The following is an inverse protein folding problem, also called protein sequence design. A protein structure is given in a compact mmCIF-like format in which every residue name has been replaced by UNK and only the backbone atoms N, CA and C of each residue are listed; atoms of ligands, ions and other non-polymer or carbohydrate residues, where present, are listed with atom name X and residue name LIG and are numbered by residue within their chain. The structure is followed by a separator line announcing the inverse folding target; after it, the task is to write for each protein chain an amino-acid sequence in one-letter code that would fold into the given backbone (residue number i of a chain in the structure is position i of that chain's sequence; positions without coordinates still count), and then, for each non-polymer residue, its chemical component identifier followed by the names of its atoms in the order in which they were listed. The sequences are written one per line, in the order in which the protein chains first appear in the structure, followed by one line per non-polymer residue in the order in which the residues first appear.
data_IF_700329736918
#
_entry.id   IF_700329736918
#
_cell.length_a   1.000
_cell.length_b   1.000
_cell.length_c   1.000
_cell.angle_alpha   90.00
_cell.angle_beta   90.00
_cell.angle_gamma   90.00
#
_symmetry.space_group_name_H-M   'P 1'
#
loop_
_entity.id
_entity.type
_entity.pdbx_description
1 polymer ?
#
# COMPACT_ATOMS: atom_id res chain seq x y z
N UNK A 1 -29.08 -2.09 21.85
CA UNK A 1 -28.89 -3.24 21.12
C UNK A 1 -27.53 -3.37 20.38
N UNK A 2 -26.28 -3.49 20.61
CA UNK A 2 -25.35 -3.03 19.93
C UNK A 2 -25.16 -3.66 18.25
N UNK A 3 -24.87 -3.20 17.12
CA UNK A 3 -25.36 -3.86 15.81
C UNK A 3 -23.85 -3.98 15.11
N UNK A 4 -23.99 -4.91 14.60
CA UNK A 4 -22.48 -5.77 13.76
C UNK A 4 -21.73 -4.42 13.42
N UNK A 5 -20.72 -4.22 12.77
CA UNK A 5 -19.67 -3.36 12.64
C UNK A 5 -19.87 -4.02 11.01
N UNK A 6 -20.44 -3.10 9.75
CA UNK A 6 -20.37 -3.18 8.54
C UNK A 6 -19.56 -2.20 7.43
N UNK A 7 -18.36 -2.57 7.09
CA UNK A 7 -17.96 -1.68 6.06
C UNK A 7 -19.12 -0.84 4.72
N UNK A 8 -18.95 0.46 4.75
CA UNK A 8 -19.55 1.01 3.93
C UNK A 8 -20.90 1.90 4.75
N UNK A 9 -20.88 1.63 6.27
CA UNK A 9 -21.81 1.83 6.92
C UNK A 9 -21.11 3.42 7.45
N UNK A 10 -22.56 4.35 7.37
CA UNK A 10 -22.37 5.77 8.07
C UNK A 10 -22.54 5.55 9.37
N UNK A 11 -21.63 5.73 10.34
CA UNK A 11 -21.82 5.78 12.01
C UNK A 11 -21.61 7.09 12.37
N UNK A 12 -22.56 7.43 13.15
CA UNK A 12 -22.55 8.68 13.85
C UNK A 12 -22.55 8.73 15.76
N UNK A 13 -22.27 9.84 15.94
CA UNK A 13 -21.87 10.20 17.57
C UNK A 13 -22.27 8.79 18.17
N UNK A 14 -22.04 8.44 19.52
CA UNK A 14 -22.67 7.41 20.02
C UNK A 14 -22.96 6.28 19.88
N UNK A 15 -22.61 5.71 18.59
CA UNK A 15 -22.69 4.16 17.97
C UNK A 15 -21.76 3.80 18.68
N UNK A 16 -22.38 2.11 19.22
CA UNK A 16 -21.58 1.07 19.58
C UNK A 16 -22.31 0.15 18.25
N UNK A 17 -20.79 -0.47 17.71
CA UNK A 17 -20.58 -1.65 17.26
C UNK A 17 -20.23 -3.18 17.94
N UNK A 18 -20.21 -4.21 17.52
CA UNK A 18 -19.85 -5.58 17.92
C UNK A 18 -18.67 -5.76 16.41
N UNK A 19 -17.53 -5.89 16.72
CA UNK A 19 -16.51 -6.53 15.56
C UNK A 19 -15.99 -7.71 16.59
N UNK A 20 -15.94 -8.70 15.55
CA UNK A 20 -14.58 -10.06 16.40
C UNK A 20 -15.32 -10.01 17.70
N UNK A 21 -16.60 -10.07 18.84
CA UNK A 21 -17.10 -10.23 20.00
C UNK A 21 -16.55 -9.16 20.56
N UNK A 22 -15.86 -8.58 20.67
CA UNK A 22 -15.99 -7.28 21.11
C UNK A 22 -16.77 -5.87 20.70
N UNK A 23 -16.70 -4.95 21.60
CA UNK A 23 -17.41 -4.10 21.47
C UNK A 23 -16.62 -2.57 21.12
N UNK A 24 -17.12 -1.78 20.17
CA UNK A 24 -16.57 -0.84 20.02
C UNK A 24 -17.59 0.81 20.32
N UNK A 25 -16.72 1.83 20.94
CA UNK A 25 -18.00 3.14 20.55
C UNK A 25 -17.35 4.11 19.55
N UNK A 26 -17.36 4.70 18.59
CA UNK A 26 -16.96 5.83 17.97
C UNK A 26 -16.43 6.82 18.46
N UNK A 27 -15.63 7.42 17.61
CA UNK A 27 -14.81 8.13 18.89
C UNK A 27 -14.90 9.78 17.47
N UNK A 28 -15.15 9.17 16.09
CA UNK A 28 -15.24 10.19 15.60
C UNK A 28 -15.78 9.69 14.14
N UNK A 29 -17.15 10.44 13.78
CA UNK A 29 -18.10 10.26 12.90
C UNK A 29 -17.88 9.52 11.86
N UNK A 30 -17.66 8.75 10.68
CA UNK A 30 -17.19 8.12 9.46
C UNK A 30 -18.48 7.28 8.60
N UNK A 31 -17.83 7.33 7.75
CA UNK A 31 -18.44 6.08 6.72
C UNK A 31 -17.49 5.19 6.91
N UNK A 32 -17.76 3.98 7.47
CA UNK A 32 -16.47 2.88 7.96
C UNK A 32 -16.22 2.72 6.09
N UNK A 33 -15.04 1.75 6.14
CA UNK A 33 -14.48 1.52 4.79
C UNK A 33 -13.97 -0.11 5.47
N UNK A 34 -13.73 -0.96 4.25
CA UNK A 34 -13.38 -1.94 4.86
C UNK A 34 -12.20 -2.53 5.23
N UNK A 35 -11.40 -1.49 5.41
CA UNK A 35 -9.77 -1.46 6.27
C UNK A 35 -9.71 -0.92 7.18
N UNK A 36 -11.11 0.17 7.79
CA UNK A 36 -11.22 0.73 8.80
C UNK A 36 -11.86 -0.22 9.92
N UNK A 37 -11.61 -1.07 10.08
CA UNK A 37 -12.17 -1.84 11.11
C UNK A 37 -11.71 -1.65 12.29
N UNK A 38 -12.97 -1.93 13.66
CA UNK A 38 -12.77 -1.77 15.10
C UNK A 38 -11.40 -1.83 15.69
N UNK A 39 -10.88 -2.74 15.26
CA UNK A 39 -9.64 -3.13 15.74
C UNK A 39 -8.35 -2.64 15.53
N UNK A 40 -8.26 -2.29 14.42
CA UNK A 40 -7.25 -1.93 13.64
C UNK A 40 -7.00 -0.40 13.54
N UNK A 41 -8.00 0.62 13.72
CA UNK A 41 -7.96 2.14 13.57
C UNK A 41 -8.30 2.60 15.42
N UNK A 42 -7.63 3.10 15.87
CA UNK A 42 -7.95 3.33 17.16
C UNK A 42 -7.92 4.80 17.11
N UNK A 43 -7.96 5.46 16.23
CA UNK A 43 -8.23 6.87 16.14
C UNK A 43 -10.06 6.67 16.07
N UNK A 44 -10.61 6.14 15.69
CA UNK A 44 -11.83 6.11 14.64
C UNK A 44 -13.15 4.90 15.79
N UNK A 45 -12.25 4.12 16.34
CA UNK A 45 -12.93 3.49 17.02
C UNK A 45 -12.33 3.14 18.94
N UNK A 46 -12.83 3.00 19.97
CA UNK A 46 -12.89 2.76 21.02
C UNK A 46 -12.93 1.52 21.81
N UNK A 47 -12.46 0.69 21.66
CA UNK A 47 -13.02 -0.28 22.38
C UNK A 47 -13.53 -0.39 23.91
N UNK A 48 -14.84 -0.81 24.08
CA UNK A 48 -15.04 -1.35 25.33
C UNK A 48 -14.75 -2.09 25.75
N UNK A 49 -13.88 -2.21 27.09
CA UNK A 49 -13.69 -3.03 27.86
C UNK A 49 -14.56 -3.75 28.75
N UNK A 50 -15.12 -5.42 28.36
CA UNK A 50 -15.82 -5.50 29.19
C UNK A 50 -15.53 -5.56 30.71
N UNK A 51 -16.92 -5.18 31.59
CA UNK A 51 -16.73 -4.34 32.68
C UNK A 51 -15.82 -5.03 33.90
N UNK A 52 -14.97 -4.61 34.43
CA UNK A 52 -13.97 -5.15 35.75
C UNK A 52 -13.51 -3.25 35.71
N UNK A 53 -14.49 -2.60 36.62
CA UNK A 53 -14.41 -1.17 37.60
C UNK A 53 -12.79 -0.57 37.26
N UNK A 54 -13.15 1.01 36.92
CA UNK A 54 -12.58 2.08 37.59
C UNK A 54 -11.35 2.70 37.22
N UNK A 55 -12.04 3.91 36.22
CA UNK A 55 -11.24 5.39 35.84
C UNK A 55 -10.37 5.66 35.31
N UNK A 56 -10.68 6.35 33.94
CA UNK A 56 -9.93 7.19 33.16
C UNK A 56 -10.16 7.51 31.88
N UNK A 57 -11.57 7.76 31.63
CA UNK A 57 -12.02 8.71 30.58
C UNK A 57 -12.72 10.33 30.59
N UNK A 58 -12.51 10.84 31.38
CA UNK A 58 -12.74 12.04 31.75
C UNK A 58 -11.90 13.08 31.31
N UNK A 59 -10.37 12.68 30.71
CA UNK A 59 -9.26 13.99 30.64
C UNK A 59 -9.10 14.09 28.96
N UNK A 60 -9.43 13.00 27.97
CA UNK A 60 -9.85 13.36 26.96
C UNK A 60 -10.40 14.09 25.81
N UNK A 61 -11.51 14.31 26.43
CA UNK A 61 -12.70 14.65 25.72
C UNK A 61 -12.53 16.44 25.77
N UNK A 62 -12.17 17.37 26.82
CA UNK A 62 -11.98 18.86 26.99
C UNK A 62 -10.93 19.04 26.20
N UNK A 63 -10.06 18.56 25.35
CA UNK A 63 -9.14 19.30 24.16
C UNK A 63 -9.69 18.99 22.53
N UNK A 64 -11.09 18.43 22.70
CA UNK A 64 -11.40 18.18 21.14
C UNK A 64 -12.57 18.95 21.27
N UNK A 65 -13.57 19.42 21.96
CA UNK A 65 -14.62 20.37 21.67
C UNK A 65 -14.12 21.82 21.62
N UNK A 66 -13.31 21.95 21.36
CA UNK A 66 -12.66 23.34 21.40
C UNK A 66 -12.38 23.82 19.94
N UNK A 67 -12.43 22.77 18.73
CA UNK A 67 -12.20 22.19 17.37
C UNK A 67 -13.20 22.84 16.74
N UNK A 68 -14.40 21.92 16.99
CA UNK A 68 -15.75 21.83 16.30
C UNK A 68 -16.72 22.85 15.43
N UNK A 69 -16.36 23.77 16.24
CA UNK A 69 -17.41 24.96 15.65
C UNK A 69 -17.38 26.00 14.60
N UNK A 70 -16.82 25.27 13.43
CA UNK A 70 -17.00 25.60 12.28
C UNK A 70 -16.88 24.46 11.01
N UNK A 71 -18.48 24.70 10.49
CA UNK A 71 -18.67 24.43 9.19
C UNK A 71 -19.22 23.08 8.63
N UNK A 72 -20.95 22.55 8.90
CA UNK A 72 -21.38 21.48 8.36
C UNK A 72 -22.22 22.19 7.33
N UNK A 73 -22.24 21.00 5.66
CA UNK A 73 -22.54 21.01 4.37
C UNK A 73 -23.70 20.30 4.36
N UNK A 74 -24.96 20.43 3.86
CA UNK A 74 -26.12 19.44 3.84
C UNK A 74 -25.95 18.63 2.95
N UNK A 75 -27.28 17.61 2.99
CA UNK A 75 -27.07 16.60 2.70
C UNK A 75 -27.97 16.76 1.02
N UNK A 76 -27.54 16.20 -0.01
CA UNK A 76 -28.54 15.55 -1.17
C UNK A 76 -29.24 14.38 -1.42
N UNK A 77 -30.54 14.44 -1.22
CA UNK A 77 -31.51 13.30 -1.49
C UNK A 77 -31.42 12.00 -2.75
N UNK A 78 -31.90 11.19 -2.18
CA UNK A 78 -31.54 9.60 -3.02
C UNK A 78 -31.96 9.57 -4.25
N UNK A 79 -31.62 9.31 -5.22
CA UNK A 79 -32.43 8.37 -6.57
C UNK A 79 -32.27 7.06 -6.40
N UNK A 80 -33.38 6.46 -6.84
CA UNK A 80 -33.50 4.62 -6.67
C UNK A 80 -33.06 4.02 -7.78
N UNK A 81 -31.26 3.04 -7.79
CA UNK A 81 -30.80 2.48 -8.97
C UNK A 81 -31.74 0.90 -8.95
N UNK A 82 -32.44 -0.04 -10.11
CA UNK A 82 -32.53 -0.50 -10.94
C UNK A 82 -31.41 -1.31 -11.75
N UNK A 83 -31.01 -2.27 -10.84
CA UNK A 83 -29.95 -3.57 -11.32
C UNK A 83 -29.79 -3.95 -12.64
N UNK A 84 -28.46 -3.76 -13.50
CA UNK A 84 -28.21 -4.48 -15.09
C UNK A 84 -27.93 -6.18 -14.90
N UNK A 85 -28.12 -6.33 -15.77
CA UNK A 85 -28.04 -7.94 -16.05
C UNK A 85 -26.67 -8.38 -16.01
N UNK A 86 -26.00 -9.57 -15.90
CA UNK A 86 -25.12 -10.56 -15.76
C UNK A 86 -24.18 -10.28 -16.91
N UNK A 87 -22.86 -10.48 -16.61
CA UNK A 87 -21.72 -10.76 -17.48
C UNK A 87 -21.74 -11.55 -17.68
N UNK A 88 -20.79 -11.96 -18.99
CA UNK A 88 -20.35 -13.24 -19.36
C UNK A 88 -19.25 -14.46 -18.51
N UNK A 89 -19.59 -15.49 -18.95
CA UNK A 89 -18.96 -16.52 -18.60
C UNK A 89 -17.65 -16.94 -18.97
N UNK A 90 -16.36 -17.09 -18.31
CA UNK A 90 -15.17 -17.34 -18.55
C UNK A 90 -14.92 -18.85 -17.71
N UNK A 91 -14.79 -19.17 -18.89
CA UNK A 91 -13.87 -21.11 -18.95
C UNK A 91 -12.10 -21.00 -18.95
N UNK A 92 -12.04 -21.50 -17.87
CA UNK A 92 -10.37 -21.42 -17.40
C UNK A 92 -9.88 -23.41 -17.42
N UNK A 93 -9.43 -23.38 -18.58
CA UNK A 93 -8.90 -24.78 -19.02
C UNK A 93 -7.41 -25.14 -18.20
N UNK A 94 -8.07 -26.49 -17.84
CA UNK A 94 -6.93 -27.07 -16.95
C UNK A 94 -5.62 -27.30 -18.00
N UNK A 95 -4.33 -27.10 -16.94
CA UNK A 95 -3.25 -27.86 -17.64
C UNK A 95 -2.40 -29.02 -16.52
N UNK A 96 -1.62 -29.94 -17.20
CA UNK A 96 -1.31 -30.76 -16.38
C UNK A 96 -0.03 -31.02 -16.03
N UNK A 97 -0.02 -32.48 -15.45
CA UNK A 97 1.27 -32.78 -14.32
C UNK A 97 2.27 -33.12 -15.24
N UNK A 98 3.53 -33.04 -14.39
CA UNK A 98 4.76 -34.01 -14.63
C UNK A 98 6.03 -33.89 -15.45
N UNK A 99 6.89 -34.56 -15.15
CA UNK A 99 7.60 -35.15 -14.69
C UNK A 99 8.74 -35.22 -13.54
N UNK A 100 9.43 -35.95 -12.64
CA UNK A 100 10.11 -36.30 -10.99
C UNK A 100 10.97 -36.95 -11.70
N UNK A 101 12.51 -36.61 -11.42
CA UNK A 101 13.91 -36.93 -11.35
C UNK A 101 15.31 -36.12 -11.24
N UNK A 102 16.05 -36.33 -10.24
CA UNK A 102 16.84 -37.23 -9.38
C UNK A 102 18.00 -37.07 -8.39
N UNK A 103 18.20 -38.08 -7.27
CA UNK A 103 19.48 -37.54 -6.45
C UNK A 103 20.57 -37.43 -7.30
N UNK A 104 21.75 -37.06 -6.67
CA UNK A 104 22.89 -36.53 -6.84
C UNK A 104 23.89 -35.45 -6.47
N UNK A 105 24.20 -35.78 -5.01
CA UNK A 105 25.75 -35.61 -4.71
C UNK A 105 25.91 -34.11 -4.22
N UNK A 106 26.86 -33.94 -3.11
CA UNK A 106 27.58 -32.92 -2.56
C UNK A 106 29.17 -33.20 -3.17
N UNK A 107 29.28 -31.82 -3.41
CA UNK A 107 30.71 -31.60 -3.55
C UNK A 107 30.86 -29.93 -2.62
N UNK A 108 31.72 -30.38 -1.74
CA UNK A 108 32.05 -28.93 -1.26
C UNK A 108 33.32 -27.91 -2.07
N UNK A 109 33.14 -27.19 -2.19
CA UNK A 109 34.08 -26.60 -2.13
C UNK A 109 34.08 -24.94 -1.80
N UNK A 110 35.10 -24.61 -0.80
CA UNK A 110 35.79 -23.73 -0.15
C UNK A 110 36.06 -22.45 -1.54
N UNK A 111 35.74 -21.23 -1.21
CA UNK A 111 36.26 -20.26 -1.81
C UNK A 111 36.70 -18.96 -0.20
N UNK A 112 37.86 -18.81 -0.49
CA UNK A 112 38.37 -17.55 0.38
C UNK A 112 39.36 -17.18 -0.57
N UNK A 113 39.51 -16.63 -1.26
CA UNK A 113 40.67 -15.39 -1.66
C UNK A 113 40.15 -14.33 -2.17
N UNK A 114 40.46 -12.85 -2.04
CA UNK A 114 40.88 -11.76 -2.37
C UNK A 114 39.62 -11.29 -3.46
N UNK A 115 39.46 -9.68 -3.10
CA UNK A 115 38.92 -8.46 -3.36
C UNK A 115 37.58 -8.84 -4.40
N UNK A 116 36.48 -7.74 -3.30
CA UNK A 116 35.44 -7.27 -4.19
C UNK A 116 33.66 -8.33 -3.31
N UNK A 117 33.76 -8.17 -2.37
CA UNK A 117 32.42 -8.69 -1.48
C UNK A 117 31.41 -7.49 -2.01
N UNK A 118 30.53 -7.81 -3.51
CA UNK A 118 28.97 -7.33 -3.50
C UNK A 118 28.65 -8.21 -4.16
N UNK A 119 27.42 -8.59 -3.73
CA UNK A 119 25.98 -9.81 -4.33
C UNK A 119 25.26 -11.20 -3.87
N UNK A 120 24.41 -11.26 -3.20
CA UNK A 120 23.64 -12.40 -3.18
C UNK A 120 24.05 -12.75 -1.62
N UNK A 121 22.69 -11.96 -0.85
CA UNK A 121 22.26 -11.97 0.28
C UNK A 121 20.72 -12.35 -0.38
N UNK A 122 19.88 -13.33 -0.82
CA UNK A 122 18.50 -13.38 -0.83
C UNK A 122 17.74 -13.08 0.85
N UNK A 123 17.33 -11.86 1.10
CA UNK A 123 16.93 -11.61 2.23
C UNK A 123 15.74 -10.81 1.41
N UNK A 124 14.66 -10.97 2.15
CA UNK A 124 13.02 -10.36 2.07
C UNK A 124 13.59 -8.58 1.92
N UNK A 125 13.27 -7.60 0.91
CA UNK A 125 13.75 -6.81 1.22
C UNK A 125 13.43 -5.38 2.44
N UNK A 126 13.47 -6.04 3.09
CA UNK A 126 12.76 -5.56 4.68
C UNK A 126 13.62 -5.42 5.66
N UNK A 127 14.64 -6.27 5.76
CA UNK A 127 15.24 -6.19 6.88
C UNK A 127 17.11 -6.01 6.68
N UNK A 128 16.97 -4.82 7.00
CA UNK A 128 18.62 -3.93 7.48
C UNK A 128 19.37 -3.92 6.55
N UNK A 129 20.16 -3.12 5.84
CA UNK A 129 21.53 -3.45 5.35
C UNK A 129 21.77 -2.87 6.69
N UNK A 130 22.80 -3.72 7.17
CA UNK A 130 23.71 -3.52 8.75
C UNK A 130 25.03 -2.94 8.21
N UNK A 131 25.04 -1.96 7.70
CA UNK A 131 26.48 -0.61 7.81
C UNK A 131 26.94 -1.38 9.30
N UNK A 132 28.42 -1.44 9.66
CA UNK A 132 29.31 -1.42 10.17
C UNK A 132 29.03 -0.75 11.40
N UNK A 133 29.08 -1.42 12.64
CA UNK A 133 29.48 -0.87 13.74
C UNK A 133 28.70 -1.06 15.25
N UNK A 134 29.29 -1.96 15.90
CA UNK A 134 28.26 -1.47 17.41
C UNK A 134 26.96 -1.66 17.80
N UNK A 135 26.24 -2.77 18.04
CA UNK A 135 25.10 -2.62 19.25
C UNK A 135 23.99 -4.26 19.12
N UNK A 136 24.98 -4.88 19.91
CA UNK A 136 24.15 -6.31 19.36
C UNK A 136 23.02 -6.60 21.17
N UNK A 137 22.04 -5.88 21.32
CA UNK A 137 21.12 -6.62 22.05
C UNK A 137 19.85 -6.15 21.98
N UNK A 138 19.68 -5.08 21.58
CA UNK A 138 17.97 -4.40 20.97
C UNK A 138 17.94 -4.86 19.27
N UNK A 139 18.59 -5.89 18.88
CA UNK A 139 18.36 -6.48 17.42
C UNK A 139 17.78 -6.91 16.67
N UNK A 140 17.21 -8.10 18.29
CA UNK A 140 16.44 -9.17 17.71
C UNK A 140 14.64 -9.27 17.37
N UNK A 141 14.13 -7.94 18.54
CA UNK A 141 12.93 -7.59 18.63
C UNK A 141 12.19 -7.02 17.41
N UNK A 142 13.31 -5.83 17.19
CA UNK A 142 13.06 -5.07 15.99
C UNK A 142 12.66 -5.65 14.48
N UNK A 143 13.89 -6.84 14.24
CA UNK A 143 13.49 -7.64 13.41
C UNK A 143 12.72 -8.93 13.25
N UNK A 144 12.25 -9.28 14.43
CA UNK A 144 10.85 -9.79 14.25
C UNK A 144 9.50 -9.12 14.61
N UNK A 145 9.11 -8.00 15.03
CA UNK A 145 8.27 -6.61 14.60
C UNK A 145 8.08 -6.72 13.28
N UNK A 146 9.25 -6.55 12.62
CA UNK A 146 9.40 -6.05 11.40
C UNK A 146 9.41 -7.04 10.66
N UNK A 147 9.12 -8.29 10.69
CA UNK A 147 9.18 -9.63 9.80
C UNK A 147 7.40 -9.64 9.95
N UNK A 148 6.87 -9.36 11.40
CA UNK A 148 5.60 -9.62 11.96
C UNK A 148 4.69 -8.87 10.61
N UNK A 149 5.12 -7.04 10.70
CA UNK A 149 4.64 -6.01 10.07
C UNK A 149 4.26 -6.85 8.62
N UNK A 150 5.60 -6.74 7.88
CA UNK A 150 5.67 -7.75 6.59
C UNK A 150 4.81 -8.71 6.49
N UNK A 151 4.58 -9.66 6.82
CA UNK A 151 3.90 -11.08 7.11
C UNK A 151 2.31 -10.50 7.16
N UNK A 152 2.04 -9.25 8.16
CA UNK A 152 0.30 -9.08 7.89
C UNK A 152 0.42 -8.02 6.63
N UNK A 153 1.30 -7.54 6.16
CA UNK A 153 0.66 -6.57 4.70
C UNK A 153 0.84 -7.67 3.86
N UNK A 154 1.88 -8.63 3.91
CA UNK A 154 1.50 -9.48 2.67
C UNK A 154 0.40 -10.76 2.61
N UNK A 155 -0.14 -11.02 3.58
CA UNK A 155 -1.26 -11.82 3.75
C UNK A 155 -2.54 -10.73 3.55
N UNK A 156 -2.59 -9.63 3.45
CA UNK A 156 -3.44 -8.30 3.48
C UNK A 156 -3.46 -8.82 2.05
N UNK A 157 -2.37 -8.22 1.44
CA UNK A 157 -2.34 -8.22 -0.26
C UNK A 157 -2.89 -9.53 -0.95
N UNK A 158 -2.37 -10.47 -0.38
CA UNK A 158 -2.80 -11.70 -1.23
C UNK A 158 -4.35 -11.76 -0.85
N UNK A 159 -4.97 -11.71 0.28
CA UNK A 159 -6.56 -11.66 0.46
C UNK A 159 -7.24 -10.37 -0.44
N UNK A 160 -7.01 -9.42 -0.87
CA UNK A 160 -6.92 -8.57 -2.03
C UNK A 160 -7.05 -9.42 -3.28
N UNK A 161 -6.33 -9.68 -3.53
CA UNK A 161 -5.77 -10.65 -4.80
C UNK A 161 -6.87 -11.89 -4.65
N UNK A 162 -7.53 -12.82 -3.75
CA UNK A 162 -8.70 -13.89 -4.01
C UNK A 162 -9.91 -12.74 -4.01
N UNK A 163 -9.99 -11.51 -3.53
CA UNK A 163 -10.92 -11.03 -3.85
C UNK A 163 -11.57 -10.38 -5.32
N UNK A 164 -10.08 -9.86 -5.82
CA UNK A 164 -10.15 -9.38 -7.13
C UNK A 164 -10.51 -10.75 -7.86
N UNK A 165 -10.00 -11.58 -7.91
CA UNK A 165 -10.70 -13.06 -8.52
C UNK A 165 -11.92 -13.41 -8.53
N UNK A 166 -12.28 -12.97 -7.59
CA UNK A 166 -13.48 -13.77 -7.16
C UNK A 166 -14.65 -12.81 -7.47
N UNK A 167 -14.86 -11.46 -7.44
CA UNK A 167 -15.68 -10.30 -7.90
C UNK A 167 -15.09 -9.54 -9.15
N UNK A 168 -13.86 -9.41 -9.73
CA UNK A 168 -13.33 -8.52 -10.38
C UNK A 168 -12.90 -6.98 -9.71
N UNK A 169 -12.79 -6.38 -10.81
CA UNK A 169 -12.33 -4.57 -9.87
C UNK A 169 -13.25 -4.43 -9.21
N UNK A 170 -13.04 -3.73 -8.15
CA UNK A 170 -13.85 -2.78 -6.89
C UNK A 170 -13.80 -1.52 -7.60
N UNK A 171 -13.12 -0.71 -8.31
CA UNK A 171 -12.96 0.51 -8.72
C UNK A 171 -12.40 1.03 -10.36
N UNK A 172 -11.76 2.00 -9.95
CA UNK A 172 -10.89 2.00 -11.44
C UNK A 172 -9.45 2.41 -11.14
N UNK A 173 -9.52 2.11 -9.58
CA UNK A 173 -8.01 1.41 -9.17
C UNK A 173 -8.17 0.39 -8.31
N UNK A 174 -7.17 -0.58 -8.65
CA UNK A 174 -6.81 -1.80 -7.43
C UNK A 174 -5.41 -2.15 -7.63
N UNK A 175 -4.84 -2.34 -6.23
CA UNK A 175 -3.98 -2.81 -5.80
C UNK A 175 -3.47 -4.40 -5.78
N UNK A 176 -2.81 -5.29 -6.77
CA UNK A 176 -2.84 -6.73 -6.73
C UNK A 176 -1.43 -7.23 -6.44
N UNK A 177 -1.92 -7.89 -5.23
CA UNK A 177 -0.18 -8.74 -4.88
C UNK A 177 0.05 -9.54 -6.18
N UNK A 178 1.61 -9.71 -6.19
CA UNK A 178 2.22 -9.68 -7.49
C UNK A 178 3.89 -10.20 -7.30
N UNK A 179 4.43 -11.58 -7.38
CA UNK A 179 5.31 -11.89 -6.85
C UNK A 179 6.44 -12.14 -8.45
N UNK A 180 7.74 -11.66 -8.27
CA UNK A 180 8.45 -11.94 -9.51
C UNK A 180 8.15 -11.04 -10.53
N UNK A 181 8.43 -11.17 -11.78
CA UNK A 181 8.37 -10.67 -12.67
C UNK A 181 7.61 -10.92 -13.67
N UNK A 182 6.00 -11.36 -13.72
CA UNK A 182 5.23 -11.66 -14.18
C UNK A 182 4.17 -10.13 -14.16
N UNK A 183 4.14 -9.48 -15.12
CA UNK A 183 3.62 -8.13 -14.99
C UNK A 183 1.64 -8.55 -15.30
N UNK A 184 0.51 -8.67 -14.79
CA UNK A 184 -0.51 -8.75 -14.80
C UNK A 184 -1.51 -8.09 -15.79
N UNK A 185 -2.02 -8.61 -16.51
CA UNK A 185 -2.67 -7.56 -17.75
C UNK A 185 -3.67 -6.47 -16.93
N UNK A 186 -3.93 -5.68 -17.78
CA UNK A 186 -4.55 -4.13 -16.72
C UNK A 186 -3.99 -3.60 -15.89
N UNK A 187 -2.42 -4.00 -15.48
CA UNK A 187 -1.63 -2.99 -15.12
C UNK A 187 -1.22 -1.70 -15.68
N UNK A 188 -1.27 -0.50 -15.15
CA UNK A 188 -1.89 0.60 -15.51
C UNK A 188 0.44 1.18 -15.57
N UNK A 189 0.58 1.34 -17.07
CA UNK A 189 1.84 2.09 -17.75
C UNK A 189 1.91 3.52 -17.09
N UNK A 190 3.11 3.74 -17.13
CA UNK A 190 3.57 5.00 -17.13
C UNK A 190 4.30 5.64 -18.49
N UNK A 191 4.44 4.72 -19.14
CA UNK A 191 5.24 5.25 -20.21
C UNK A 191 6.43 3.98 -20.71
N UNK A 192 7.27 4.44 -21.38
CA UNK A 192 8.18 3.40 -21.80
C UNK A 192 9.55 4.03 -21.42
N UNK A 193 10.56 3.34 -20.93
CA UNK A 193 11.90 3.80 -20.70
C UNK A 193 13.06 2.39 -22.03
N UNK A 194 13.52 3.38 -22.72
CA UNK A 194 13.54 2.23 -24.15
C UNK A 194 12.46 1.51 -24.52
N UNK A 195 13.10 0.36 -24.11
CA UNK A 195 11.96 -0.74 -25.27
C UNK A 195 11.44 -1.38 -23.84
N UNK A 196 11.58 -1.21 -23.05
CA UNK A 196 11.07 -1.32 -21.16
C UNK A 196 9.68 -0.94 -21.01
N UNK A 197 8.75 -1.69 -20.43
CA UNK A 197 7.40 -0.34 -20.02
C UNK A 197 7.40 -0.99 -18.56
N UNK A 198 7.32 0.54 -18.07
CA UNK A 198 7.13 0.80 -16.66
C UNK A 198 5.78 0.89 -15.77
N UNK A 199 5.60 0.30 -15.14
CA UNK A 199 4.41 0.19 -14.59
C UNK A 199 4.44 0.84 -12.99
N UNK A 200 3.19 1.36 -12.45
CA UNK A 200 3.13 1.31 -10.67
C UNK A 200 3.46 0.29 -9.94
N UNK A 201 4.09 0.47 -8.96
CA UNK A 201 3.97 -1.13 -8.00
C UNK A 201 4.09 -0.22 -6.66
N UNK A 202 3.26 -0.40 -5.27
CA UNK A 202 4.39 -0.37 -4.00
C UNK A 202 4.16 -1.88 -3.45
N UNK A 203 5.02 -1.53 -2.28
CA UNK A 203 5.50 -2.46 -1.45
C UNK A 203 5.98 -1.90 0.16
N UNK A 204 5.65 -3.10 1.24
CA UNK A 204 6.16 -2.59 2.38
C UNK A 204 7.47 -2.38 2.57
N UNK A 205 7.85 -1.59 3.21
CA UNK A 205 9.27 -0.88 3.76
C UNK A 205 9.28 -0.35 5.14
N UNK A 206 9.76 -0.99 6.04
CA UNK A 206 10.23 -0.17 7.19
C UNK A 206 8.95 -0.06 7.82
N UNK A 207 8.08 -0.52 8.03
CA UNK A 207 6.69 0.26 9.28
C UNK A 207 5.75 0.89 7.97
N UNK A 208 6.35 1.32 6.36
CA UNK A 208 6.07 2.17 5.38
C UNK A 208 5.06 1.37 4.45
N UNK A 209 4.10 1.66 3.34
CA UNK A 209 3.70 1.04 2.02
C UNK A 209 4.44 1.95 0.98
N UNK A 210 5.25 1.78 0.64
CA UNK A 210 6.53 2.79 -0.38
C UNK A 210 5.82 2.56 -2.15
N UNK A 211 5.44 3.72 -2.75
CA UNK A 211 5.20 3.46 -4.53
C UNK A 211 6.72 3.41 -5.03
N UNK A 212 6.80 2.32 -6.41
CA UNK A 212 8.00 2.86 -7.35
C UNK A 212 7.42 2.22 -8.30
N UNK A 213 8.28 1.27 -9.14
CA UNK A 213 8.52 1.11 -10.43
C UNK A 213 8.56 -0.26 -10.39
N UNK A 214 7.42 -1.26 -11.60
CA UNK A 214 7.70 -2.09 -11.67
C UNK A 214 7.76 -2.73 -13.46
N UNK A 215 8.76 -4.03 -13.67
CA UNK A 215 8.88 -4.19 -15.02
C UNK A 215 9.22 -5.63 -15.06
N UNK A 216 8.66 -6.17 -16.28
CA UNK A 216 9.07 -7.45 -16.70
C UNK A 216 10.90 -7.86 -16.70
N UNK A 217 11.71 -6.72 -16.90
CA UNK A 217 13.04 -6.80 -17.08
C UNK A 217 13.96 -6.97 -16.03
N UNK A 218 13.25 -6.04 -14.84
CA UNK A 218 13.87 -5.88 -13.52
C UNK A 218 14.20 -6.94 -13.06
N UNK A 219 15.44 -7.43 -11.93
CA UNK A 219 16.04 -8.57 -11.46
C UNK A 219 14.89 -9.21 -10.54
N UNK A 220 14.14 -8.58 -9.93
CA UNK A 220 12.57 -8.75 -9.20
C UNK A 220 11.43 -8.84 -9.61
N UNK A 221 11.47 -8.02 -10.20
CA UNK A 221 10.50 -7.35 -11.14
C UNK A 221 9.59 -6.13 -10.69
N UNK A 222 10.00 -6.02 -9.65
CA UNK A 222 9.81 -4.40 -9.03
C UNK A 222 10.94 -3.86 -8.44
N UNK A 223 10.78 -2.38 -8.51
CA UNK A 223 12.18 -1.39 -7.57
C UNK A 223 11.26 -0.34 -6.95
N UNK A 224 11.60 -0.45 -5.50
CA UNK A 224 11.34 0.89 -4.71
C UNK A 224 12.34 1.96 -4.16
N UNK A 225 12.20 3.12 -4.09
CA UNK A 225 13.07 4.01 -4.05
C UNK A 225 12.58 4.58 -2.36
N UNK A 226 13.35 4.23 -1.45
CA UNK A 226 13.52 4.23 0.08
C UNK A 226 14.68 4.86 0.58
N UNK A 227 14.58 6.13 1.79
CA UNK A 227 15.76 6.34 2.73
C UNK A 227 17.04 6.86 1.03
N UNK A 228 17.15 7.38 0.04
CA UNK A 228 17.64 7.71 -0.59
C UNK A 228 18.28 6.45 -1.77
N UNK A 229 17.67 5.40 -1.11
CA UNK A 229 18.42 4.14 -1.99
C UNK A 229 17.23 3.51 -2.93
N UNK A 230 17.84 2.73 -4.03
CA UNK A 230 16.93 1.56 -4.65
C UNK A 230 16.51 0.34 -4.27
N UNK A 231 15.79 -0.51 -4.10
CA UNK A 231 15.33 -1.59 -3.19
C UNK A 231 14.51 -2.35 -4.83
N UNK A 232 15.50 -4.08 -4.84
CA UNK A 232 14.94 -4.86 -5.47
C UNK A 232 14.04 -5.45 -5.10
N UNK A 233 12.73 -5.97 -5.11
CA UNK A 233 11.81 -5.83 -4.83
C UNK A 233 10.98 -7.37 -5.74
N UNK A 234 11.01 -8.40 -5.11
CA UNK A 234 10.10 -9.67 -5.66
C UNK A 234 8.46 -9.86 -4.89
N UNK A 235 8.29 -9.47 -3.72
CA UNK A 235 7.09 -9.38 -3.29
C UNK A 235 6.46 -8.23 -3.21
N UNK A 236 5.33 -7.54 -3.99
CA UNK A 236 4.59 -6.23 -4.50
C UNK A 236 3.41 -6.04 -4.57
N UNK A 237 2.69 -5.13 -4.26
CA UNK A 237 1.56 -4.84 -4.82
C UNK A 237 1.45 -4.34 -6.50
N UNK A 238 0.74 -4.34 -7.55
CA UNK A 238 1.02 -3.94 -8.82
C UNK A 238 -0.67 -3.00 -9.25
N UNK A 239 -0.53 -1.73 -9.38
CA UNK A 239 -1.88 -1.26 -10.11
C UNK A 239 -1.88 -1.17 -11.20
N UNK A 240 -2.87 -1.60 -11.35
CA UNK A 240 -4.35 -2.28 -12.21
C UNK A 240 -5.55 -1.07 -12.03
N UNK A 241 -6.03 -1.02 -13.25
CA UNK A 241 -7.20 0.03 -13.54
C UNK A 241 -7.00 0.39 -15.28
N UNK A 242 -8.05 1.48 -15.08
CA UNK A 242 -8.66 1.97 -16.67
C UNK A 242 -8.31 3.56 -16.44
N UNK A 243 -7.55 4.13 -17.50
CA UNK A 243 -7.13 5.50 -17.50
C UNK A 243 -8.64 6.21 -17.93
N UNK A 244 -9.90 5.84 -18.04
CA UNK A 244 -10.92 6.17 -18.03
C UNK A 244 -11.64 6.53 -16.65
N UNK A 245 -11.51 6.21 -15.54
CA UNK A 245 -11.45 6.53 -14.37
C UNK A 245 -10.51 7.00 -13.37
N UNK A 246 -9.35 7.37 -13.88
CA UNK A 246 -8.41 8.38 -13.95
C UNK A 246 -7.48 9.27 -14.60
N UNK A 247 -7.18 10.07 -13.90
CA UNK A 247 -6.51 11.45 -15.17
C UNK A 247 -5.12 11.54 -13.94
N UNK A 248 -4.27 12.24 -14.93
CA UNK A 248 -2.78 12.35 -14.30
C UNK A 248 -3.38 14.02 -14.17
N UNK A 249 -2.69 14.43 -12.74
CA UNK A 249 -3.07 16.10 -12.41
C UNK A 249 -1.47 16.50 -12.54
N UNK A 250 -1.68 17.86 -13.39
CA UNK A 250 0.22 18.41 -13.39
C UNK A 250 0.05 18.93 -12.22
N UNK A 251 1.12 18.91 -11.79
CA UNK A 251 1.58 19.88 -10.32
C UNK A 251 2.83 19.82 -10.26
N UNK A 252 3.58 20.35 -9.24
CA UNK A 252 5.30 20.69 -8.80
C UNK A 252 5.47 20.94 -7.46
N UNK A 253 6.63 21.11 -7.06
CA UNK A 253 6.83 21.55 -5.82
C UNK A 253 6.80 20.40 -4.35
N UNK A 254 6.16 20.79 -3.50
CA UNK A 254 5.11 20.45 -2.68
C UNK A 254 4.23 20.77 -3.08
N UNK A 255 3.33 19.29 -2.87
CA UNK A 255 2.13 18.61 -2.68
C UNK A 255 0.98 19.49 -2.26
N UNK A 256 0.28 20.02 -2.90
CA UNK A 256 -1.45 20.92 -2.01
C UNK A 256 -2.31 19.54 -2.91
N UNK A 257 -2.89 19.06 -1.67
CA UNK A 257 -3.85 18.00 -2.12
C UNK A 257 -5.15 19.01 -2.62
N UNK A 258 -5.48 19.77 -1.53
CA UNK A 258 -6.72 20.54 -1.78
C UNK A 258 -6.85 21.51 -3.31
N UNK A 259 -5.28 21.98 -3.97
CA UNK A 259 -5.12 22.12 -5.50
C UNK A 259 -5.18 21.33 -6.11
N UNK A 260 -5.19 20.03 -6.48
CA UNK A 260 -5.45 18.81 -7.68
C UNK A 260 -7.39 19.02 -8.27
N UNK A 261 -7.95 19.67 -7.47
CA UNK A 261 -9.43 19.43 -7.88
C UNK A 261 -9.41 17.83 -8.04
N UNK A 262 -8.98 16.86 -7.96
CA UNK A 262 -9.60 15.54 -7.91
C UNK A 262 -9.10 15.00 -6.46
N UNK A 263 -9.42 13.65 -6.37
CA UNK A 263 -8.78 13.09 -5.16
C UNK A 263 -7.87 12.29 -5.80
N UNK A 264 -6.90 12.18 -5.28
CA UNK A 264 -5.58 11.88 -5.73
C UNK A 264 -5.73 9.84 -5.27
N UNK A 265 -5.12 8.86 -5.75
CA UNK A 265 -5.18 7.41 -5.98
C UNK A 265 -4.11 7.35 -4.48
N UNK A 266 -4.84 6.93 -3.59
CA UNK A 266 -3.91 6.30 -2.22
C UNK A 266 -2.88 5.30 -2.59
N UNK A 267 -1.17 5.98 -2.98
CA UNK A 267 -0.43 4.90 -3.05
C UNK A 267 0.19 3.65 -1.84
N UNK A 268 0.12 4.29 -0.89
CA UNK A 268 0.78 3.85 0.37
C UNK A 268 0.76 4.71 1.74
N UNK A 269 1.62 4.72 2.56
CA UNK A 269 1.90 5.85 4.05
C UNK A 269 3.57 5.36 4.34
N UNK A 270 3.81 6.09 5.01
CA UNK A 270 5.17 6.33 5.78
C UNK A 270 4.87 5.70 7.16
N UNK A 271 6.09 5.17 7.72
CA UNK A 271 5.98 4.97 9.29
C UNK A 271 5.37 5.32 10.02
N UNK A 272 4.86 6.90 10.29
CA UNK A 272 4.04 8.05 10.83
C UNK A 272 2.91 8.13 10.28
N UNK A 273 2.76 7.19 9.35
CA UNK A 273 0.67 7.06 9.03
C UNK A 273 0.54 8.26 7.88
N UNK A 274 2.10 8.67 7.90
CA UNK A 274 1.74 9.72 6.58
C UNK A 274 1.36 9.43 5.31
N UNK A 275 0.60 9.79 4.47
CA UNK A 275 0.06 9.03 3.27
C UNK A 275 1.03 9.33 2.11
N UNK A 276 0.94 8.66 0.86
CA UNK A 276 1.79 9.04 0.26
C UNK A 276 0.77 8.36 -1.04
N UNK A 277 0.98 9.68 -2.14
CA UNK A 277 0.15 9.41 -3.39
C UNK A 277 0.96 9.29 -4.33
N UNK A 278 0.51 8.19 -5.47
CA UNK A 278 1.21 7.59 -6.81
C UNK A 278 1.57 9.05 -7.75
N UNK A 279 2.26 8.89 -8.57
CA UNK A 279 2.63 9.95 -9.19
C UNK A 279 3.87 9.32 -10.17
N UNK A 280 3.73 9.75 -11.79
CA UNK A 280 4.91 10.00 -12.21
C UNK A 280 5.20 11.01 -12.60
N UNK A 281 6.90 10.85 -13.23
CA UNK A 281 7.91 12.24 -12.98
C UNK A 281 8.50 12.04 -14.30
N UNK A 282 8.73 13.06 -15.64
CA UNK A 282 10.01 12.94 -16.12
C UNK A 282 11.25 12.67 -16.07
N UNK A 283 11.56 11.94 -16.55
CA UNK A 283 13.29 12.00 -15.96
C UNK A 283 13.78 11.03 -17.05
N UNK A 284 15.24 11.21 -17.65
CA UNK A 284 15.90 10.89 -18.29
C UNK A 284 15.33 10.14 -19.69
N UNK A 285 14.41 10.38 -20.50
CA UNK A 285 13.40 10.41 -21.73
C UNK A 285 12.37 9.20 -21.39
N UNK A 286 11.80 8.94 -20.29
CA UNK A 286 10.52 8.48 -20.05
C UNK A 286 9.81 9.19 -18.80
N UNK A 287 8.37 8.36 -18.56
CA UNK A 287 7.89 8.87 -17.14
C UNK A 287 8.03 7.80 -16.06
N UNK A 288 8.39 7.79 -15.17
CA UNK A 288 8.47 7.40 -13.69
C UNK A 288 8.05 7.04 -13.07
N UNK A 289 7.23 6.49 -12.68
CA UNK A 289 6.29 6.30 -11.34
C UNK A 289 7.32 6.11 -9.88
N UNK A 290 6.30 6.65 -8.91
CA UNK A 290 7.12 6.88 -7.74
C UNK A 290 5.71 7.39 -7.11
N UNK A 291 6.69 8.32 -5.64
CA UNK A 291 5.84 8.73 -4.63
C UNK A 291 5.76 9.87 -4.15
N UNK A 292 4.68 10.90 -3.70
CA UNK A 292 4.79 12.37 -3.42
C UNK A 292 3.87 12.46 -1.62
N UNK A 293 4.14 13.48 -0.82
CA UNK A 293 2.86 13.73 -0.03
C UNK A 293 3.28 14.76 -0.25
N UNK A 294 2.00 15.77 0.83
CA UNK A 294 2.06 17.01 1.58
C UNK A 294 3.40 17.87 2.16
N UNK A 295 3.91 16.41 2.98
CA UNK A 295 5.28 16.21 3.62
C UNK A 295 6.47 16.04 2.83
N UNK A 296 6.05 15.84 2.25
CA UNK A 296 7.44 15.57 0.96
C UNK A 296 7.35 16.86 0.21
N UNK A 297 9.29 17.39 0.01
CA UNK A 297 9.38 18.66 -0.84
C UNK A 297 9.27 18.23 -2.17
N UNK A 298 8.58 17.12 -3.27
CA UNK A 298 8.34 17.00 -4.66
C UNK A 298 8.27 15.49 -4.71
N UNK A 299 8.15 14.90 -5.60
CA UNK A 299 8.48 13.35 -6.26
C UNK A 299 9.50 13.09 -6.26
N UNK A 300 9.22 11.47 -5.65
CA UNK A 300 10.45 10.57 -5.88
C UNK A 300 10.28 9.75 -6.70
N UNK A 301 11.49 9.48 -6.78
CA UNK A 301 11.41 8.16 -8.18
C UNK A 301 12.26 7.15 -7.93
N UNK A 302 12.38 6.15 -7.78
CA UNK A 302 13.99 5.22 -8.10
C UNK A 302 14.40 5.59 -9.42
N UNK A 303 15.59 6.00 -9.84
CA UNK A 303 16.35 5.58 -10.91
C UNK A 303 17.80 5.07 -10.66
N UNK A 304 18.45 4.70 -11.25
CA UNK A 304 20.09 4.50 -11.51
C UNK A 304 20.50 4.29 -9.75
N UNK A 305 19.82 3.04 -9.11
CA UNK A 305 20.61 2.99 -8.01
C UNK A 305 20.06 3.80 -6.27
N UNK A 306 19.30 5.06 -7.43
CA UNK A 306 19.39 6.32 -6.29
C UNK A 306 17.70 6.62 -6.30
N UNK A 307 17.27 7.04 -4.90
CA UNK A 307 15.60 7.74 -5.19
C UNK A 307 15.87 9.41 -5.65
N UNK A 308 15.36 9.79 -6.63
CA UNK A 308 15.77 11.01 -7.41
C UNK A 308 14.08 11.67 -7.11
N UNK A 309 14.98 12.66 -6.30
CA UNK A 309 13.78 13.89 -6.32
C UNK A 309 13.34 14.93 -7.21
N UNK A 310 12.18 15.61 -7.40
CA UNK A 310 11.24 16.12 -8.90
C UNK A 310 10.66 16.73 -8.27
N UNK A 311 10.46 17.98 -9.27
CA UNK A 311 9.71 19.33 -8.81
C UNK A 311 8.59 19.44 -9.76
N UNK A 312 9.07 18.85 -10.65
CA UNK A 312 7.74 18.78 -11.77
C UNK A 312 7.48 17.63 -11.90
N UNK A 313 6.26 16.85 -11.61
CA UNK A 313 5.30 15.38 -11.61
C UNK A 313 4.11 15.64 -12.07
N UNK A 314 2.99 14.23 -12.03
CA UNK A 314 1.63 14.31 -12.16
C UNK A 314 1.19 13.37 -10.86
N UNK A 315 0.37 13.69 -10.38
CA UNK A 315 -0.07 12.63 -9.20
C UNK A 315 -1.24 12.19 -9.83
N UNK A 316 -1.70 11.04 -9.33
CA UNK A 316 -2.85 10.00 -10.32
C UNK A 316 -4.11 10.41 -9.44
N UNK A 317 -5.30 10.81 -9.82
CA UNK A 317 -6.14 11.07 -9.62
C UNK A 317 -7.34 10.54 -10.05
N UNK A 318 -8.61 10.33 -9.81
CA UNK A 318 -9.98 10.09 -10.13
C UNK A 318 -10.62 11.24 -10.65
N UNK A 319 -10.90 10.35 -11.89
CA UNK A 319 -11.19 10.96 -12.74
C UNK A 319 -12.76 11.62 -12.63
#
# INVERSE_FOLDING_TARGET
MTRCWEPGTQYNYDDVVEYHGNEYKIIQPHRSQSDWTPDITPALWGKLEGRHHGGGYQQQQQQYQQQQQYQQPQQPQQQQYQAPQQPPSYDYGKQEQGPQSSEGKEEKKHWYDSDGAKIAAGVLGGLGVLGAGTAIYKHHEHKQEARESFEAWASAAKARKEQFRARGPQGPATWLYNEGKGIPQGAISTGKEHDWTLYICRAYMDGGVQIGKASDVFQKGAVIGYKNEEHQIDKYEILLGSMQGLKWVQTGNTLNVASLGAKPVDGGYENDGTPLYVVRAYHKGAMHPGKTSEKLDGAFIPYDGKEKKLKEYEVLCYA
#
